data_IF_912780502286
#
_entry.id   IF_912780502286
#
_cell.length_a   1.000
_cell.length_b   1.000
_cell.length_c   1.000
_cell.angle_alpha   90.00
_cell.angle_beta   90.00
_cell.angle_gamma   90.00
#
_symmetry.space_group_name_H-M   'P 1'
#
loop_
_entity.id
_entity.type
_entity.pdbx_description
1 polymer ?
#
# COMPACT_ATOMS: atom_id res chain seq x y z
N UNK A 1 18.70 8.58 1.68
CA UNK A 1 17.03 8.65 2.06
C UNK A 1 16.28 8.06 1.48
N UNK A 2 15.26 7.05 2.39
CA UNK A 2 14.54 6.26 1.44
C UNK A 2 12.77 7.12 2.12
N UNK A 3 11.47 7.04 1.46
CA UNK A 3 10.30 6.91 1.97
C UNK A 3 9.88 5.57 1.90
N UNK A 4 8.56 5.95 2.51
CA UNK A 4 7.65 4.50 2.93
C UNK A 4 6.07 5.13 2.45
N UNK A 5 5.66 4.38 1.76
CA UNK A 5 4.47 5.04 0.85
C UNK A 5 3.30 3.64 1.09
N UNK A 6 1.92 4.54 1.83
CA UNK A 6 0.64 3.77 1.84
C UNK A 6 -0.12 3.82 1.06
N UNK A 7 -1.02 2.85 0.07
CA UNK A 7 -1.65 2.90 -0.84
C UNK A 7 -3.12 2.40 -0.32
N UNK A 8 -4.06 3.13 -0.40
CA UNK A 8 -5.74 2.66 -0.84
C UNK A 8 -6.22 3.04 -1.83
N UNK A 9 -7.48 1.89 -2.42
CA UNK A 9 -8.27 2.19 -3.25
C UNK A 9 -9.15 3.19 -2.45
N UNK A 10 -10.01 4.00 -3.57
CA UNK A 10 -11.23 4.84 -3.83
C UNK A 10 -12.50 4.06 -4.03
N UNK A 11 -13.07 4.11 -2.84
CA UNK A 11 -14.65 3.27 -2.77
C UNK A 11 -15.34 4.40 -3.34
N UNK A 12 -16.63 3.96 -3.72
CA UNK A 12 -17.39 5.17 -4.79
C UNK A 12 -17.85 5.87 -3.29
N UNK A 13 -18.40 5.56 -2.10
CA UNK A 13 -18.80 5.88 -1.14
C UNK A 13 -17.87 6.62 0.14
N UNK A 14 -16.32 7.16 -0.35
CA UNK A 14 -15.40 7.44 0.86
C UNK A 14 -15.74 9.00 0.59
N UNK A 15 -15.57 9.29 1.60
CA UNK A 15 -15.34 10.98 1.87
C UNK A 15 -13.37 10.77 1.90
N UNK A 16 -13.25 12.12 1.37
CA UNK A 16 -11.68 12.03 1.57
C UNK A 16 -10.61 12.28 2.74
N UNK A 17 -11.39 11.94 3.96
CA UNK A 17 -11.03 11.83 5.15
C UNK A 17 -10.67 10.06 4.99
N UNK A 18 -11.66 9.44 4.83
CA UNK A 18 -11.80 7.94 4.77
C UNK A 18 -10.99 7.67 3.94
N UNK A 19 -10.80 7.51 2.78
CA UNK A 19 -9.19 7.47 1.98
C UNK A 19 -8.36 7.80 2.84
N UNK A 20 -7.85 9.01 3.19
CA UNK A 20 -6.82 9.40 3.87
C UNK A 20 -6.48 8.41 5.11
N UNK A 21 -7.34 7.89 6.21
CA UNK A 21 -7.24 7.50 7.01
C UNK A 21 -7.16 5.93 6.71
N UNK A 22 -7.26 5.74 5.49
CA UNK A 22 -6.89 4.26 5.04
C UNK A 22 -5.86 4.14 4.94
N UNK A 23 -5.28 5.13 4.15
CA UNK A 23 -4.13 5.34 3.40
C UNK A 23 -3.16 5.31 4.44
N UNK A 24 -3.59 6.15 5.42
CA UNK A 24 -2.47 6.17 6.58
C UNK A 24 -2.49 4.59 7.66
N UNK A 25 -3.92 4.21 7.52
CA UNK A 25 -3.95 2.97 7.93
C UNK A 25 -2.66 2.02 7.58
N UNK A 26 -2.44 1.86 5.99
CA UNK A 26 -1.68 1.15 5.47
C UNK A 26 -0.41 1.32 5.64
N UNK A 27 0.07 2.62 5.86
CA UNK A 27 1.55 3.19 6.20
C UNK A 27 2.01 2.43 7.53
N UNK A 28 1.69 1.63 7.87
CA UNK A 28 2.12 0.43 8.71
C UNK A 28 3.64 0.09 8.69
N UNK A 29 3.84 0.08 7.99
CA UNK A 29 5.27 0.34 7.06
C UNK A 29 6.21 1.02 8.00
N UNK A 30 6.25 2.33 8.53
CA UNK A 30 6.61 3.22 9.27
C UNK A 30 7.23 2.70 10.36
N UNK A 31 6.61 1.48 10.84
CA UNK A 31 7.23 0.52 12.14
C UNK A 31 7.10 -0.77 11.95
N UNK A 32 7.08 -1.10 10.64
CA UNK A 32 7.91 -2.57 10.55
C UNK A 32 9.52 -2.39 9.53
N UNK A 33 9.90 -1.87 9.65
CA UNK A 33 11.16 -1.14 9.01
C UNK A 33 11.83 -0.58 8.30
N UNK A 34 10.43 0.66 7.99
CA UNK A 34 10.36 1.20 6.59
C UNK A 34 10.87 1.13 5.19
N UNK A 35 10.96 1.60 4.23
CA UNK A 35 11.04 1.69 2.64
C UNK A 35 10.39 0.57 2.46
N UNK A 36 9.24 0.31 2.80
CA UNK A 36 8.24 -0.30 1.96
C UNK A 36 7.37 0.62 1.08
N UNK A 37 6.51 -0.75 0.57
CA UNK A 37 4.90 -0.24 -0.44
C UNK A 37 3.91 -0.74 0.34
N UNK A 38 2.95 -0.40 1.06
CA UNK A 38 1.63 -1.12 1.78
C UNK A 38 0.65 -1.14 0.97
N UNK A 39 -0.45 -2.03 1.22
CA UNK A 39 -1.82 -1.25 1.35
C UNK A 39 -2.83 -2.59 1.64
N UNK A 40 -3.94 -2.11 2.16
CA UNK A 40 -5.14 -3.02 2.59
C UNK A 40 -5.36 -4.03 1.36
N UNK A 41 -4.23 -5.50 2.01
CA UNK A 41 -4.51 -6.44 1.45
C UNK A 41 -3.36 -7.00 0.99
N UNK A 42 -2.04 -6.81 1.41
CA UNK A 42 -0.72 -7.04 0.97
C UNK A 42 0.52 -5.54 1.12
N UNK A 43 2.13 -6.53 1.34
CA UNK A 43 2.73 -5.69 1.41
C UNK A 43 3.84 -5.91 0.44
N UNK A 44 5.08 -5.29 -0.12
CA UNK A 44 5.91 -5.23 -1.14
C UNK A 44 6.67 -4.80 -0.42
N UNK A 45 7.94 -5.55 -0.07
CA UNK A 45 9.66 -5.41 0.00
C UNK A 45 10.11 -5.12 -0.78
N UNK A 46 11.03 -3.54 -1.02
CA UNK A 46 11.49 -3.45 -2.13
C UNK A 46 12.96 -3.81 -1.66
N UNK A 47 13.36 -5.26 -2.76
CA UNK A 47 14.64 -6.19 -2.70
C UNK A 47 14.09 -7.66 -2.77
N UNK A 48 12.54 -8.19 -2.65
CA UNK A 48 11.99 -9.29 -3.06
C UNK A 48 11.42 -9.60 -4.02
N UNK A 49 12.00 -10.50 -5.25
CA UNK A 49 11.37 -11.39 -6.38
C UNK A 49 10.09 -10.73 -6.69
N UNK A 50 10.27 -9.26 -7.70
CA UNK A 50 8.39 -9.34 -8.50
C UNK A 50 7.64 -9.97 -8.92
N UNK A 51 7.83 -11.28 -9.30
CA UNK A 51 7.24 -12.32 -10.32
C UNK A 51 5.66 -12.63 -9.38
N UNK A 52 5.37 -11.72 -8.29
CA UNK A 52 3.97 -11.98 -7.76
C UNK A 52 2.99 -10.43 -8.59
N UNK A 53 3.33 -9.90 -9.03
CA UNK A 53 2.78 -8.68 -10.02
C UNK A 53 2.03 -9.24 -10.73
N UNK A 54 2.09 -10.44 -11.44
CA UNK A 54 1.31 -10.63 -12.39
C UNK A 54 -0.18 -10.77 -12.56
N UNK A 55 -0.79 -11.05 -11.39
CA UNK A 55 -2.15 -11.04 -10.86
C UNK A 55 -3.17 -10.25 -10.81
N UNK A 56 -2.89 -8.88 -11.44
CA UNK A 56 -3.58 -7.93 -11.59
C UNK A 56 -3.99 -7.21 -13.32
N UNK A 57 -3.89 -7.86 -14.14
CA UNK A 57 -4.57 -7.63 -15.60
C UNK A 57 -4.85 -8.93 -15.75
N UNK A 58 -6.27 -9.27 -15.44
CA UNK A 58 -7.25 -10.13 -16.55
C UNK A 58 -8.58 -10.44 -15.25
N UNK A 59 -8.68 -9.38 -15.09
CA UNK A 59 -10.46 -9.64 -15.81
C UNK A 59 -11.00 -8.07 -14.90
#
# INVERSE_FOLDING_TARGET
MTISIGLANLQVDDSARDLLQRADRALSAKHKGRNRVEWLGGSVVAGRDPRSFRSWRRR
#
